data_IF_159732146061
#
_entry.id   IF_159732146061
#
_cell.length_a   1.000
_cell.length_b   1.000
_cell.length_c   1.000
_cell.angle_alpha   90.00
_cell.angle_beta   90.00
_cell.angle_gamma   90.00
#
_symmetry.space_group_name_H-M   'P 1'
#
loop_
_entity.id
_entity.type
_entity.pdbx_description
1 polymer ?
#
# COMPACT_ATOMS: atom_id res chain seq x y z
N UNK A 1 57.66 -12.58 3.59
CA UNK A 1 56.44 -12.57 2.91
C UNK A 1 55.42 -12.42 4.06
N UNK A 2 55.56 -12.87 5.02
CA UNK A 2 54.13 -13.12 5.51
C UNK A 2 53.81 -11.73 6.63
N UNK A 3 54.55 -10.96 6.83
CA UNK A 3 54.12 -9.97 7.35
C UNK A 3 53.03 -8.89 6.17
N UNK A 4 53.06 -8.64 5.00
CA UNK A 4 52.49 -8.48 3.96
C UNK A 4 51.02 -8.91 3.69
N UNK A 5 51.02 -10.34 3.67
CA UNK A 5 49.85 -10.90 3.48
C UNK A 5 48.88 -10.39 4.87
N UNK A 6 49.59 -10.68 6.05
CA UNK A 6 48.69 -10.51 7.22
C UNK A 6 48.17 -9.06 7.13
N UNK A 7 49.08 -7.97 6.36
CA UNK A 7 48.65 -6.82 6.34
C UNK A 7 47.52 -6.61 5.46
N UNK A 8 47.51 -7.35 4.20
CA UNK A 8 46.12 -6.79 3.55
C UNK A 8 45.18 -7.59 3.61
N UNK A 9 45.70 -8.58 5.05
CA UNK A 9 44.16 -9.36 4.97
C UNK A 9 43.53 -8.47 6.31
N UNK A 10 44.25 -7.72 7.33
CA UNK A 10 43.58 -6.73 7.99
C UNK A 10 42.98 -5.54 7.29
N UNK A 11 43.70 -5.42 6.50
CA UNK A 11 42.77 -4.35 5.36
C UNK A 11 41.74 -4.41 4.89
N UNK A 12 41.52 -5.60 3.98
CA UNK A 12 40.60 -6.13 3.58
C UNK A 12 39.28 -6.58 5.06
N UNK A 13 39.57 -6.94 5.56
CA UNK A 13 38.56 -7.02 6.86
C UNK A 13 38.28 -5.69 7.35
N UNK A 14 38.59 -4.60 7.59
CA UNK A 14 38.61 -3.29 7.98
C UNK A 14 37.54 -2.67 6.93
N UNK A 15 37.85 -2.67 5.47
CA UNK A 15 36.99 -2.09 4.10
C UNK A 15 35.93 -3.31 4.44
N UNK A 16 36.12 -4.35 4.58
CA UNK A 16 34.24 -4.97 4.50
C UNK A 16 33.66 -4.46 5.83
N UNK A 17 33.90 -4.77 6.88
CA UNK A 17 33.32 -3.77 8.17
C UNK A 17 32.58 -2.68 7.77
N UNK A 18 33.45 -1.27 7.17
CA UNK A 18 33.02 -0.19 6.99
C UNK A 18 31.66 -0.48 5.74
N UNK A 19 32.04 -1.29 5.04
CA UNK A 19 30.70 -1.53 3.91
C UNK A 19 29.71 -1.95 4.73
N UNK A 20 29.46 -2.43 5.55
CA UNK A 20 28.56 -3.66 6.56
C UNK A 20 27.76 -2.15 7.34
N UNK A 21 28.71 -1.35 7.69
CA UNK A 21 28.20 -0.41 8.47
C UNK A 21 27.25 1.17 7.90
N UNK A 22 27.70 1.22 6.44
CA UNK A 22 27.20 1.89 5.39
C UNK A 22 25.34 1.91 5.49
N UNK A 23 24.73 0.94 5.97
CA UNK A 23 23.11 0.39 5.59
C UNK A 23 22.37 1.23 6.64
N UNK A 24 22.20 2.44 6.68
CA UNK A 24 21.38 3.15 7.76
C UNK A 24 20.21 4.52 6.59
N UNK A 25 19.83 3.70 6.24
CA UNK A 25 18.43 4.60 5.49
C UNK A 25 17.21 4.44 6.47
N UNK A 26 17.65 6.12 6.74
CA UNK A 26 15.98 6.42 7.95
C UNK A 26 14.74 6.57 7.11
N UNK A 27 13.92 6.29 6.76
CA UNK A 27 13.36 6.92 5.53
C UNK A 27 12.19 7.99 6.36
N UNK A 28 12.53 8.59 5.85
CA UNK A 28 11.86 10.13 6.07
C UNK A 28 10.30 10.13 5.86
N UNK A 29 8.96 10.59 6.45
CA UNK A 29 8.15 11.17 6.01
C UNK A 29 8.49 12.48 4.94
N UNK A 30 7.62 12.18 4.15
CA UNK A 30 7.38 13.59 3.17
C UNK A 30 6.55 14.75 4.29
N UNK A 31 6.83 15.78 4.11
CA UNK A 31 5.73 17.00 4.34
C UNK A 31 5.35 17.67 3.27
N UNK A 32 5.82 17.78 2.05
CA UNK A 32 5.49 18.41 0.96
C UNK A 32 3.91 18.13 0.35
N UNK A 33 3.62 19.21 0.52
CA UNK A 33 2.18 19.09 -0.39
C UNK A 33 2.11 18.36 -1.52
N UNK A 34 3.07 18.59 -2.60
CA UNK A 34 3.64 18.21 -4.00
C UNK A 34 3.45 16.57 -3.80
N UNK A 35 3.82 16.01 -2.66
CA UNK A 35 4.31 14.56 -3.05
C UNK A 35 3.02 13.78 -2.70
N UNK A 36 1.79 13.65 -3.70
CA UNK A 36 0.59 13.06 -3.41
C UNK A 36 0.59 11.29 -3.87
N UNK A 37 -0.48 10.60 -3.55
CA UNK A 37 -0.68 9.73 -3.60
C UNK A 37 -1.40 9.24 -4.85
N UNK A 38 -0.45 8.45 -6.56
CA UNK A 38 -1.23 7.93 -7.15
C UNK A 38 -1.90 6.82 -7.67
N UNK A 39 -3.09 6.85 -8.31
CA UNK A 39 -3.85 6.17 -7.97
C UNK A 39 -3.98 5.03 -9.17
N UNK A 40 -4.36 3.71 -9.48
CA UNK A 40 -4.05 3.00 -10.89
C UNK A 40 -5.31 3.29 -11.52
N UNK A 41 -6.27 3.84 -10.88
CA UNK A 41 -7.90 4.26 -11.48
C UNK A 41 -8.54 5.02 -10.75
N UNK A 42 -9.50 6.03 -10.67
CA UNK A 42 -10.10 6.59 -10.37
C UNK A 42 -11.33 5.71 -9.61
N UNK A 43 -11.93 5.09 -10.60
CA UNK A 43 -13.41 3.69 -10.86
C UNK A 43 -13.21 2.88 -10.43
N UNK A 44 -13.56 1.86 -9.64
CA UNK A 44 -13.33 0.81 -9.86
C UNK A 44 -14.81 -0.12 -10.48
N UNK A 45 -15.27 -0.47 -11.27
CA UNK A 45 -16.46 -1.06 -12.17
C UNK A 45 -16.68 -2.44 -11.78
N UNK A 46 -17.92 -2.96 -11.48
CA UNK A 46 -18.02 -4.61 -11.81
C UNK A 46 -19.56 -4.05 -12.48
N UNK A 47 -19.00 -4.87 -13.67
CA UNK A 47 -19.85 -5.36 -14.95
C UNK A 47 -21.21 -5.89 -14.47
N UNK A 48 -21.45 -7.22 -14.23
CA UNK A 48 -22.43 -7.78 -13.94
C UNK A 48 -22.32 -8.85 -12.44
N UNK A 49 -22.89 -8.22 -11.57
CA UNK A 49 -23.15 -9.30 -10.18
C UNK A 49 -24.30 -10.25 -10.98
N UNK A 50 -23.70 -11.59 -10.87
CA UNK A 50 -25.21 -12.53 -11.85
C UNK A 50 -26.81 -12.15 -10.91
N UNK A 51 -27.95 -13.07 -11.38
CA UNK A 51 -29.24 -13.17 -10.86
C UNK A 51 -29.09 -14.32 -10.03
N UNK A 52 -27.99 -14.63 -8.99
CA UNK A 52 -27.86 -15.19 -8.00
C UNK A 52 -26.89 -14.58 -7.06
N UNK A 53 -27.37 -15.01 -5.72
CA UNK A 53 -25.95 -14.42 -4.29
C UNK A 53 -24.72 -14.67 -5.15
N UNK A 54 -24.04 -12.95 -5.76
CA UNK A 54 -23.03 -13.67 -6.17
C UNK A 54 -21.60 -12.26 -5.47
N UNK A 55 -20.49 -12.65 -5.50
CA UNK A 55 -19.41 -12.12 -5.38
C UNK A 55 -18.27 -11.79 -6.41
N UNK A 56 -18.23 -10.38 -6.59
CA UNK A 56 -17.17 -9.99 -7.29
C UNK A 56 -15.99 -9.29 -6.36
N UNK A 57 -14.81 -9.80 -7.45
CA UNK A 57 -13.79 -8.71 -6.34
C UNK A 57 -12.92 -8.21 -7.93
N UNK A 58 -12.15 -6.97 -7.30
CA UNK A 58 -11.68 -6.09 -8.42
C UNK A 58 -10.20 -5.53 -7.60
N UNK A 59 -9.59 -5.06 -8.26
CA UNK A 59 -8.73 -4.47 -7.27
C UNK A 59 -7.84 -3.09 -8.06
N UNK A 60 -7.20 -1.89 -7.32
CA UNK A 60 -6.59 -0.87 -7.56
C UNK A 60 -5.21 -0.65 -6.80
N UNK A 61 -4.24 0.03 -7.22
CA UNK A 61 -3.00 0.28 -7.08
C UNK A 61 -2.39 1.72 -6.30
N UNK A 62 -2.09 1.64 -5.44
CA UNK A 62 -1.94 2.90 -4.88
C UNK A 62 -0.20 3.14 -4.77
N UNK A 63 0.10 4.14 -5.12
CA UNK A 63 1.73 4.62 -5.39
C UNK A 63 2.26 5.60 -4.84
N UNK A 64 3.40 5.72 -4.04
CA UNK A 64 4.31 6.59 -3.21
C UNK A 64 4.99 6.56 -4.66
N UNK A 65 5.24 7.91 -5.83
CA UNK A 65 6.12 8.27 -6.75
C UNK A 65 7.29 8.50 -5.85
N UNK A 66 7.37 8.79 -5.06
CA UNK A 66 8.48 9.64 -4.12
C UNK A 66 9.58 8.72 -3.87
N UNK A 67 10.61 8.77 -4.92
CA UNK A 67 11.62 7.91 -4.33
C UNK A 67 12.43 7.76 -3.40
N UNK A 68 12.76 8.84 -2.08
CA UNK A 68 13.09 9.08 -1.50
C UNK A 68 13.04 9.01 0.11
N UNK A 69 11.22 9.26 -0.09
CA UNK A 69 10.54 9.82 1.17
C UNK A 69 9.44 9.27 1.31
N UNK A 70 8.91 7.97 2.38
CA UNK A 70 7.85 7.61 2.99
C UNK A 70 6.81 8.41 2.65
N UNK A 71 5.40 8.15 2.37
CA UNK A 71 4.11 8.68 2.43
C UNK A 71 3.42 8.34 4.02
N UNK A 72 2.75 9.04 4.76
CA UNK A 72 1.81 8.61 6.07
C UNK A 72 0.61 9.17 5.36
N UNK A 73 0.10 7.72 5.74
CA UNK A 73 -1.65 7.49 5.34
C UNK A 73 -2.46 7.67 6.47
N UNK A 74 -2.81 8.44 7.12
CA UNK A 74 -3.86 8.58 8.39
C UNK A 74 -4.67 7.45 8.48
N UNK A 75 -5.59 7.67 7.32
CA UNK A 75 -6.94 6.99 7.31
C UNK A 75 -7.10 6.39 5.73
N UNK A 76 -7.15 4.71 5.64
CA UNK A 76 -7.92 4.23 4.43
C UNK A 76 -9.07 3.43 4.96
N UNK A 77 -10.51 4.13 4.63
CA UNK A 77 -11.58 3.52 4.68
C UNK A 77 -12.52 3.67 4.02
N UNK A 78 -13.13 2.72 3.61
CA UNK A 78 -14.93 2.42 2.71
C UNK A 78 -16.18 3.46 3.98
N UNK A 79 -16.18 4.49 3.12
CA UNK A 79 -17.45 5.94 3.67
C UNK A 79 -18.73 5.31 3.69
N UNK A 80 -19.21 3.97 3.31
CA UNK A 80 -20.34 3.57 4.04
C UNK A 80 -20.06 2.80 5.36
N UNK A 81 -18.98 2.76 5.71
CA UNK A 81 -18.68 2.27 6.72
C UNK A 81 -19.44 0.24 7.12
N UNK A 82 -20.49 0.39 8.34
CA UNK A 82 -20.75 -0.93 8.67
C UNK A 82 -22.29 -1.16 7.58
N UNK A 83 -22.77 -0.43 6.65
CA UNK A 83 -23.85 -0.33 6.09
C UNK A 83 -23.54 -0.83 4.47
N UNK A 84 -21.97 -0.45 4.43
CA UNK A 84 -21.68 -1.21 2.75
C UNK A 84 -21.63 -2.40 2.37
N UNK A 85 -22.42 -2.86 0.82
CA UNK A 85 -21.82 -4.10 0.75
C UNK A 85 -20.58 -4.57 -0.07
N UNK A 86 -19.43 -3.74 0.28
CA UNK A 86 -18.20 -3.39 -0.14
C UNK A 86 -17.16 -4.15 1.10
N UNK A 87 -16.22 -4.77 0.71
CA UNK A 87 -15.38 -5.30 1.59
C UNK A 87 -13.80 -5.03 0.71
N UNK A 88 -13.23 -4.55 1.80
CA UNK A 88 -11.64 -4.12 1.47
C UNK A 88 -10.81 -5.11 1.71
N UNK A 89 -9.56 -5.49 1.23
CA UNK A 89 -8.74 -6.17 1.39
C UNK A 89 -7.60 -5.22 1.43
N UNK A 90 -6.58 -4.54 2.18
CA UNK A 90 -5.45 -3.85 2.05
C UNK A 90 -4.37 -4.35 2.41
N UNK A 91 -3.09 -4.68 1.40
CA UNK A 91 -2.36 -4.94 1.32
C UNK A 91 -2.27 -6.58 1.85
N UNK A 92 -2.81 -7.43 1.55
CA UNK A 92 -3.37 -8.91 2.32
C UNK A 92 -4.29 -9.12 3.66
N UNK A 93 -4.34 -7.79 4.40
CA UNK A 93 -5.09 -7.32 5.11
C UNK A 93 -6.66 -7.28 5.33
N UNK A 94 -7.89 -8.36 5.49
CA UNK A 94 -9.28 -8.13 5.24
C UNK A 94 -9.34 -7.22 6.34
N UNK A 95 -9.63 -6.24 6.53
CA UNK A 95 -10.29 -5.09 6.64
C UNK A 95 -11.46 -3.95 5.88
N UNK A 96 -12.08 -3.61 6.51
CA UNK A 96 -12.67 -2.03 5.79
C UNK A 96 -12.21 -0.50 6.10
N UNK A 97 -11.27 -0.45 7.50
CA UNK A 97 -10.40 0.43 8.15
C UNK A 97 -9.12 0.23 8.79
N UNK A 98 -8.05 1.10 7.77
CA UNK A 98 -6.94 0.67 8.53
C UNK A 98 -6.84 2.23 8.91
N UNK A 99 -5.67 2.80 10.31
CA UNK A 99 -4.92 3.83 10.66
C UNK A 99 -3.30 3.91 10.30
N UNK A 100 -3.07 4.65 10.33
CA UNK A 100 -1.55 4.93 10.48
C UNK A 100 -0.63 4.25 9.45
N UNK A 101 -1.24 4.09 8.41
CA UNK A 101 -0.20 3.10 7.33
C UNK A 101 1.00 3.85 6.70
N UNK A 102 1.95 2.99 6.76
CA UNK A 102 3.36 3.98 6.26
C UNK A 102 3.37 3.20 4.50
N UNK A 103 3.15 4.09 3.15
CA UNK A 103 3.62 3.21 2.00
C UNK A 103 5.42 3.86 1.79
N UNK A 104 6.22 2.83 1.97
CA UNK A 104 7.38 3.35 1.53
C UNK A 104 7.65 4.38 0.10
N UNK A 105 8.98 4.62 0.28
CA UNK A 105 9.58 5.54 -1.10
C UNK A 105 9.26 4.42 -2.59
N UNK A 106 8.86 4.75 -2.87
CA UNK A 106 8.55 4.47 -4.28
C UNK A 106 8.23 2.99 -4.51
N UNK A 107 7.21 2.74 -3.60
CA UNK A 107 6.48 1.42 -3.00
C UNK A 107 4.84 1.85 -3.70
N UNK A 108 4.60 0.32 -3.32
CA UNK A 108 2.73 0.21 -4.20
C UNK A 108 2.19 -0.49 -3.45
N UNK A 109 0.77 0.03 -2.97
CA UNK A 109 -0.27 -0.95 -2.10
C UNK A 109 -1.43 -1.13 -2.89
N UNK A 110 -1.66 -2.75 -2.54
CA UNK A 110 -2.88 -3.45 -3.53
C UNK A 110 -3.62 -3.37 -2.49
N UNK A 111 -5.22 -2.37 -2.98
CA UNK A 111 -6.16 -2.78 -2.80
C UNK A 111 -7.42 -3.54 -3.35
N UNK A 112 -7.80 -4.95 -2.83
CA UNK A 112 -8.86 -5.62 -3.24
C UNK A 112 -10.00 -4.94 -2.69
N UNK A 113 -10.82 -4.86 -3.72
CA UNK A 113 -12.40 -4.41 -3.41
C UNK A 113 -13.33 -5.65 -4.04
N UNK A 114 -13.73 -6.19 -2.74
CA UNK A 114 -14.79 -7.18 -2.94
C UNK A 114 -16.43 -6.50 -2.77
N UNK A 115 -17.35 -7.05 -3.90
CA UNK A 115 -18.40 -6.92 -3.32
C UNK A 115 -19.55 -7.92 -3.46
N UNK A 116 -20.67 -8.05 -2.30
CA UNK A 116 -21.73 -9.17 -2.69
C UNK A 116 -22.68 -8.68 -2.77
N UNK A 117 -23.70 -8.75 -3.79
CA UNK A 117 -24.92 -8.45 -4.07
C UNK A 117 -25.71 -9.83 -3.77
N UNK A 118 -27.37 -9.76 -3.33
CA UNK A 118 -27.95 -10.36 -3.19
C UNK A 118 -29.46 -9.81 -4.59
N UNK A 119 -29.66 -10.01 -5.73
CA UNK A 119 -30.50 -9.40 -6.62
C UNK A 119 -32.27 -9.05 -6.12
N UNK A 120 -32.03 -9.93 -5.06
CA UNK A 120 -33.49 -10.36 -4.82
C UNK A 120 -34.37 -9.06 -3.62
N UNK A 121 -32.50 -8.51 -2.98
CA UNK A 121 -33.03 -7.43 -1.14
C UNK A 121 -32.02 -6.39 -1.61
N UNK A 122 -31.38 -6.40 -2.67
CA UNK A 122 -30.43 -5.22 -2.60
C UNK A 122 -30.60 -4.29 -4.05
N UNK A 123 -30.39 -2.78 -4.02
CA UNK A 123 -30.04 -2.18 -4.75
C UNK A 123 -29.73 -2.84 -6.49
N UNK A 124 -30.26 -1.98 -7.57
CA UNK A 124 -29.33 -2.97 -8.93
C UNK A 124 -28.24 -2.26 -9.10
N UNK A 125 -28.43 -0.54 -8.71
CA UNK A 125 -27.15 -0.15 -8.47
C UNK A 125 -26.87 0.77 -7.38
N UNK A 126 -25.11 -0.53 -6.68
CA UNK A 126 -25.05 0.16 -5.57
C UNK A 126 -23.38 1.28 -5.57
N UNK A 127 -23.52 2.25 -4.79
CA UNK A 127 -22.16 3.15 -4.78
C UNK A 127 -21.46 3.30 -3.78
N UNK A 128 -20.19 3.16 -3.31
CA UNK A 128 -19.62 3.69 -1.95
C UNK A 128 -18.56 4.40 -2.78
N UNK A 129 -17.61 4.72 -1.58
CA UNK A 129 -16.27 5.38 -1.80
C UNK A 129 -15.22 4.46 -1.01
N UNK A 130 -13.94 4.82 -1.70
CA UNK A 130 -12.40 3.76 -0.53
C UNK A 130 -11.61 5.67 -0.28
N UNK A 131 -11.81 6.18 0.71
CA UNK A 131 -11.07 7.43 1.09
C UNK A 131 -10.16 7.49 1.74
N UNK A 132 -9.34 8.03 1.52
CA UNK A 132 -7.97 8.35 1.90
C UNK A 132 -7.69 9.61 2.63
N UNK A 133 -6.92 9.46 3.96
CA UNK A 133 -6.49 10.81 4.71
C UNK A 133 -4.89 10.55 4.89
N UNK A 134 -4.43 11.71 4.04
CA UNK A 134 -3.11 11.76 4.43
C UNK A 134 -2.84 13.39 4.87
N UNK A 135 -1.59 13.62 5.64
CA UNK A 135 -1.12 15.01 6.02
C UNK A 135 -0.65 15.97 4.91
#
# INVERSE_FOLDING_TARGET
>A
MAKKITGIFILAVVFFTLLVLSSCNKNTFTTDPSDLLEFSTDTVQFDTIFTSIGSATNYFVVRNSNESKSIKIDRIFVAGESNTKYRLNIDGLSTNSIEDYELAPGDSLFIFVEVTIDPNQDEMIEEDSVIFVSN
#
